data_IF_613091055682
#
_entry.id   IF_613091055682
#
_cell.length_a   1.000
_cell.length_b   1.000
_cell.length_c   1.000
_cell.angle_alpha   90.00
_cell.angle_beta   90.00
_cell.angle_gamma   90.00
#
_symmetry.space_group_name_H-M   'P 1'
#
loop_
_entity.id
_entity.type
_entity.pdbx_description
1 polymer ?
#
# COMPACT_ATOMS: atom_id res chain seq x y z
N UNK A 1 2.01 -10.35 10.81
CA UNK A 1 1.22 -10.46 9.54
C UNK A 1 2.28 -11.28 8.61
N UNK A 2 1.91 -12.16 7.52
CA UNK A 2 2.61 -12.58 6.37
C UNK A 2 2.55 -11.21 5.29
N UNK A 3 1.15 -11.14 5.27
CA UNK A 3 0.02 -10.39 4.54
C UNK A 3 -0.27 -8.98 4.20
N UNK A 4 0.18 -7.61 4.05
CA UNK A 4 0.12 -6.32 4.08
C UNK A 4 -0.91 -6.06 3.37
N UNK A 5 -1.52 -5.86 1.99
CA UNK A 5 -2.45 -5.72 1.12
C UNK A 5 -3.31 -6.40 1.25
N UNK A 6 -4.29 -5.47 1.12
CA UNK A 6 -5.78 -5.79 1.26
C UNK A 6 -6.38 -6.77 0.43
N UNK A 7 -5.89 -6.64 -0.78
CA UNK A 7 -6.27 -7.30 -1.47
C UNK A 7 -5.89 -9.07 -1.85
N UNK A 8 -4.65 -9.12 -1.08
CA UNK A 8 -4.49 -10.50 -0.75
C UNK A 8 -4.99 -11.38 0.44
N UNK A 9 -6.30 -10.32 1.07
CA UNK A 9 -6.58 -10.90 2.46
C UNK A 9 -8.08 -11.20 2.30
N UNK A 10 -8.35 -12.46 2.80
CA UNK A 10 -9.57 -13.07 2.98
C UNK A 10 -9.94 -12.32 3.89
N UNK A 11 -11.61 -11.79 3.45
CA UNK A 11 -12.25 -10.69 4.70
C UNK A 11 -12.23 -11.43 6.28
N UNK A 12 -12.03 -12.82 6.40
CA UNK A 12 -11.93 -13.15 8.43
C UNK A 12 -10.73 -12.89 8.26
N UNK A 13 -9.55 -12.34 7.51
CA UNK A 13 -7.99 -12.01 8.11
C UNK A 13 -8.76 -10.81 8.47
N UNK A 14 -9.19 -9.63 7.48
CA UNK A 14 -9.49 -8.22 7.65
C UNK A 14 -10.49 -7.73 9.03
N UNK A 15 -11.31 -8.70 8.99
CA UNK A 15 -12.08 -8.48 10.42
C UNK A 15 -11.12 -9.16 11.66
N UNK A 16 -10.04 -9.88 11.60
CA UNK A 16 -9.48 -9.86 12.94
C UNK A 16 -8.23 -9.14 12.94
N UNK A 17 -7.65 -8.42 11.83
CA UNK A 17 -7.28 -7.08 11.97
C UNK A 17 -7.73 -6.27 12.88
N UNK A 18 -8.95 -5.75 12.76
CA UNK A 18 -9.79 -4.69 12.89
C UNK A 18 -9.69 -4.90 14.51
N UNK A 19 -9.64 -5.70 14.94
CA UNK A 19 -9.85 -5.98 16.51
C UNK A 19 -8.90 -5.50 17.61
N UNK A 20 -7.54 -5.18 16.69
CA UNK A 20 -6.43 -4.69 17.58
C UNK A 20 -5.85 -3.24 16.79
N UNK A 21 -6.19 -3.21 15.74
CA UNK A 21 -6.09 -1.92 14.61
C UNK A 21 -6.87 -1.50 14.04
N UNK A 22 -6.98 -0.24 13.79
CA UNK A 22 -7.54 0.61 12.56
C UNK A 22 -7.20 1.60 11.88
N UNK A 23 -5.67 1.08 11.60
CA UNK A 23 -4.99 2.40 10.83
C UNK A 23 -5.13 1.28 9.21
N UNK A 24 -5.16 1.93 8.11
CA UNK A 24 -4.87 2.05 6.95
C UNK A 24 -4.12 2.72 5.87
N UNK A 25 -3.57 2.38 5.26
CA UNK A 25 -2.62 3.12 3.85
C UNK A 25 -2.87 2.90 2.60
N UNK A 26 -4.00 4.39 2.33
CA UNK A 26 -4.27 4.24 0.98
C UNK A 26 -3.14 5.19 0.02
N UNK A 27 -2.43 4.35 -0.49
CA UNK A 27 -1.54 4.63 -1.70
C UNK A 27 -2.21 5.49 -2.62
N UNK A 28 -2.21 6.78 -2.98
CA UNK A 28 -2.54 7.88 -3.94
C UNK A 28 -1.39 8.29 -4.92
N UNK A 29 -1.06 7.97 -6.17
CA UNK A 29 -0.78 8.86 -6.68
C UNK A 29 -1.42 9.42 -8.38
N UNK A 30 -0.11 9.88 -9.47
CA UNK A 30 -0.64 10.23 -10.28
C UNK A 30 -0.47 9.50 -11.37
N UNK A 31 -0.89 9.99 -12.76
CA UNK A 31 -0.44 9.40 -13.88
C UNK A 31 -0.31 10.84 -15.07
N UNK A 32 0.91 10.91 -14.87
CA UNK A 32 1.68 12.27 -15.71
C UNK A 32 3.12 12.22 -15.87
N UNK A 33 2.97 13.18 -16.87
CA UNK A 33 4.98 12.91 -17.50
C UNK A 33 6.04 13.42 -16.56
N UNK A 34 6.58 12.73 -16.68
CA UNK A 34 8.52 12.72 -16.35
C UNK A 34 9.64 12.50 -16.61
N UNK A 35 9.01 12.95 -17.92
CA UNK A 35 10.49 13.03 -18.57
C UNK A 35 10.73 11.69 -19.07
N UNK A 36 11.92 12.14 -20.71
CA UNK A 36 12.11 10.72 -21.59
C UNK A 36 12.24 9.57 -20.96
N UNK A 37 12.61 9.89 -19.52
CA UNK A 37 13.32 8.65 -18.84
C UNK A 37 12.50 7.77 -17.58
N UNK A 38 11.56 8.24 -17.49
CA UNK A 38 10.72 7.57 -16.57
C UNK A 38 9.55 7.68 -17.12
N UNK A 39 8.55 6.48 -16.42
CA UNK A 39 7.50 6.04 -16.59
C UNK A 39 6.20 7.25 -16.22
N UNK A 40 5.15 7.26 -17.19
CA UNK A 40 3.98 8.11 -16.66
C UNK A 40 3.59 7.75 -14.99
N UNK A 41 3.56 6.30 -14.91
CA UNK A 41 3.23 6.13 -13.30
C UNK A 41 3.83 6.01 -12.28
N UNK A 42 5.12 7.26 -12.44
CA UNK A 42 6.04 6.78 -11.21
C UNK A 42 6.01 7.40 -9.66
N UNK A 43 5.09 8.65 -9.78
CA UNK A 43 4.37 8.70 -8.19
C UNK A 43 3.67 7.12 -7.80
N UNK A 44 2.80 6.68 -8.60
CA UNK A 44 2.05 5.65 -7.75
C UNK A 44 3.09 4.55 -7.58
N UNK A 45 3.99 4.33 -8.28
CA UNK A 45 4.95 3.13 -8.29
C UNK A 45 5.75 3.89 -7.00
N UNK A 46 5.83 4.90 -6.65
CA UNK A 46 6.93 5.47 -5.27
C UNK A 46 5.69 5.06 -4.12
N UNK A 47 4.60 5.53 -4.21
CA UNK A 47 3.69 5.70 -2.88
C UNK A 47 3.65 4.51 -2.65
N UNK A 48 2.93 3.27 -3.90
CA UNK A 48 2.86 2.29 -3.36
C UNK A 48 3.77 1.19 -2.60
N UNK A 49 5.07 1.75 -3.13
CA UNK A 49 6.20 0.64 -2.25
C UNK A 49 7.04 1.50 -1.04
N UNK A 50 6.25 2.94 -0.57
CA UNK A 50 6.37 4.00 0.56
C UNK A 50 5.03 2.66 1.44
N UNK A 51 3.91 3.09 1.02
CA UNK A 51 3.38 2.64 1.88
C UNK A 51 2.93 1.42 2.53
N UNK A 52 4.19 -0.06 1.18
CA UNK A 52 3.77 -1.24 1.63
C UNK A 52 5.44 -1.54 2.61
N UNK A 53 6.30 -0.69 2.25
CA UNK A 53 7.16 -0.86 3.67
C UNK A 53 6.96 -0.05 5.00
N UNK A 54 6.09 0.94 4.71
CA UNK A 54 5.53 1.33 6.65
C UNK A 54 4.79 0.76 6.79
N UNK A 55 3.63 -0.46 6.08
CA UNK A 55 2.90 -1.37 6.84
C UNK A 55 3.71 -2.65 7.16
N UNK A 56 4.54 -2.46 6.38
CA UNK A 56 5.93 -3.54 7.34
C UNK A 56 5.93 -3.25 8.63
N UNK A 57 6.90 -2.18 8.46
CA UNK A 57 7.65 -1.35 9.86
C UNK A 57 6.54 -1.30 10.95
N UNK A 58 5.17 -0.97 10.82
CA UNK A 58 4.16 -0.49 11.72
C UNK A 58 3.18 -2.16 12.13
N UNK A 59 3.94 -2.94 11.21
CA UNK A 59 3.12 -4.53 11.50
C UNK A 59 1.76 -4.38 11.23
N UNK A 60 1.79 -3.89 10.35
CA UNK A 60 0.30 -3.43 9.79
C UNK A 60 -0.43 -4.71 9.00
#
# INVERSE_FOLDING_TARGET
MNKVKLSEMMWREVKQYLQNNSTILVPIGSTEQHGLHLPIGTDTIITEKVCYDVAKMMSL
#
